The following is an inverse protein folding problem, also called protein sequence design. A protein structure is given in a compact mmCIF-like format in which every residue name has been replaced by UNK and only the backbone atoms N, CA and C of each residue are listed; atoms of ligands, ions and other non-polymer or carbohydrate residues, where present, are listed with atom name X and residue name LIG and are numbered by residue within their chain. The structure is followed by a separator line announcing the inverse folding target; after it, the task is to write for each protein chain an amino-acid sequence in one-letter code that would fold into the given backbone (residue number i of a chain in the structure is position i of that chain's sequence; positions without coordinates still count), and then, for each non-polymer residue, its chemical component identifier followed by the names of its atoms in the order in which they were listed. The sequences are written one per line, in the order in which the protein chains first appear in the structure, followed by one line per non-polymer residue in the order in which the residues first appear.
data_IF_403577530293
#
_entry.id   IF_403577530293
#
_cell.length_a   1.000
_cell.length_b   1.000
_cell.length_c   1.000
_cell.angle_alpha   90.00
_cell.angle_beta   90.00
_cell.angle_gamma   90.00
#
_symmetry.space_group_name_H-M   'P 1'
#
loop_
_entity.id
_entity.type
_entity.pdbx_description
1 polymer ?
#
# COMPACT_ATOMS: atom_id res chain seq x y z
N UNK A 1 15.04 -5.70 -5.09
CA UNK A 1 16.21 -5.13 -5.60
C UNK A 1 15.35 -3.32 -4.72
N UNK A 2 16.77 -2.80 -3.95
CA UNK A 2 16.64 -1.69 -3.68
C UNK A 2 16.42 -0.22 -4.68
N UNK A 3 15.11 0.43 -4.53
CA UNK A 3 15.55 1.69 -5.79
C UNK A 3 16.84 2.24 -5.73
N UNK A 4 17.44 2.84 -6.94
CA UNK A 4 18.66 3.46 -7.21
C UNK A 4 18.32 4.67 -6.64
N UNK A 5 19.59 5.77 -5.89
CA UNK A 5 19.05 7.01 -5.50
C UNK A 5 18.56 7.86 -6.44
N UNK A 6 18.70 7.50 -7.70
CA UNK A 6 18.12 8.18 -8.89
C UNK A 6 16.49 8.14 -8.93
N UNK A 7 16.42 6.43 -9.15
CA UNK A 7 14.83 6.32 -9.18
C UNK A 7 13.90 6.59 -8.10
N UNK A 8 14.74 6.86 -6.63
CA UNK A 8 14.07 7.34 -5.96
C UNK A 8 13.51 8.64 -5.86
N UNK A 9 15.03 9.68 -6.22
CA UNK A 9 14.44 11.04 -6.46
C UNK A 9 13.82 11.15 -7.50
N UNK A 10 13.95 10.59 -8.86
CA UNK A 10 12.78 11.06 -10.07
C UNK A 10 11.44 10.52 -9.52
N UNK A 11 11.07 9.43 -8.61
CA UNK A 11 10.02 9.17 -8.03
C UNK A 11 9.23 10.63 -7.01
N UNK A 12 10.45 11.58 -6.77
CA UNK A 12 9.61 12.40 -5.59
C UNK A 12 8.90 13.81 -6.83
N UNK A 13 9.33 13.43 -8.22
CA UNK A 13 8.70 14.26 -9.37
C UNK A 13 7.28 13.98 -9.38
N UNK A 14 6.47 13.11 -8.81
CA UNK A 14 5.68 12.41 -9.32
C UNK A 14 4.41 12.18 -7.90
N UNK A 15 2.94 12.62 -8.65
CA UNK A 15 2.02 12.30 -7.53
C UNK A 15 2.09 10.62 -7.31
N UNK A 16 2.33 10.31 -5.44
CA UNK A 16 2.67 9.49 -4.67
C UNK A 16 1.25 9.38 -4.22
N UNK A 17 0.02 9.84 -3.91
CA UNK A 17 -1.26 9.88 -3.33
C UNK A 17 -0.93 10.02 -2.55
N UNK A 18 0.14 10.80 -1.44
CA UNK A 18 0.50 11.01 0.06
C UNK A 18 0.00 12.80 0.00
N UNK A 19 -0.50 12.82 0.81
CA UNK A 19 -1.22 14.42 0.87
C UNK A 19 -0.47 15.51 1.13
N UNK A 20 0.78 15.20 2.00
CA UNK A 20 1.71 16.51 2.22
C UNK A 20 2.45 16.74 0.62
N UNK A 21 3.82 15.35 0.39
CA UNK A 21 4.22 15.39 -0.54
C UNK A 21 3.56 15.81 -2.13
N UNK A 22 2.12 15.75 -2.13
CA UNK A 22 1.24 15.64 -3.22
C UNK A 22 1.15 17.21 -3.24
N UNK A 23 0.24 17.60 -2.52
CA UNK A 23 0.00 19.36 -2.10
C UNK A 23 1.47 19.55 -2.78
N UNK A 24 2.79 19.73 -2.05
CA UNK A 24 4.30 20.51 -1.88
C UNK A 24 4.22 20.05 -3.68
N UNK A 25 4.41 19.49 -4.23
CA UNK A 25 4.48 19.22 -5.77
C UNK A 25 3.57 19.86 -6.71
N UNK A 26 2.25 19.86 -6.12
CA UNK A 26 1.40 20.88 -6.87
C UNK A 26 1.62 22.38 -6.98
N UNK A 27 2.14 22.50 -5.62
CA UNK A 27 2.79 24.05 -5.43
C UNK A 27 4.10 24.11 -6.49
N UNK A 28 4.68 23.47 -6.47
CA UNK A 28 5.54 23.07 -7.26
C UNK A 28 5.71 23.60 -8.67
N UNK A 29 5.09 22.64 -9.45
CA UNK A 29 4.16 22.46 -10.65
C UNK A 29 3.54 23.97 -11.13
N UNK A 30 2.48 24.39 -10.21
CA UNK A 30 2.13 25.37 -9.99
C UNK A 30 2.98 26.94 -10.34
N UNK A 31 3.95 27.18 -9.07
CA UNK A 31 4.94 28.25 -9.74
C UNK A 31 5.67 28.10 -10.41
N UNK A 32 6.51 26.96 -11.09
CA UNK A 32 7.04 26.97 -12.15
C UNK A 32 6.06 27.25 -13.66
N UNK A 33 4.63 26.57 -13.50
CA UNK A 33 3.96 27.01 -14.85
C UNK A 33 3.83 28.65 -14.79
N UNK A 34 3.60 29.34 -13.84
CA UNK A 34 3.27 30.53 -13.61
C UNK A 34 4.82 31.47 -13.87
N UNK A 35 5.63 31.22 -13.91
CA UNK A 35 6.95 31.39 -13.82
C UNK A 35 7.79 31.27 -15.38
N UNK A 36 7.20 30.06 -15.86
CA UNK A 36 6.87 30.15 -16.96
C UNK A 36 6.50 30.48 -18.10
N UNK A 37 5.39 31.09 -17.48
CA UNK A 37 4.02 31.80 -18.66
C UNK A 37 4.68 33.64 -18.81
N UNK A 38 5.26 34.28 -16.98
CA UNK A 38 5.83 35.61 -16.90
C UNK A 38 6.88 35.19 -17.93
N UNK A 39 7.75 34.08 -17.94
CA UNK A 39 8.97 34.62 -18.81
C UNK A 39 8.58 34.53 -20.24
N UNK A 40 7.72 33.58 -20.78
CA UNK A 40 7.33 33.75 -21.93
C UNK A 40 6.48 34.92 -22.31
N UNK A 41 5.66 35.86 -21.77
CA UNK A 41 5.47 37.08 -21.99
C UNK A 41 6.17 38.16 -21.58
N UNK A 42 7.70 38.00 -21.08
CA UNK A 42 8.20 38.82 -21.22
C UNK A 42 9.22 38.67 -22.63
N UNK A 43 9.43 37.26 -23.03
CA UNK A 43 10.05 37.13 -24.30
C UNK A 43 9.71 37.59 -25.44
N UNK A 44 7.89 38.04 -25.47
CA UNK A 44 6.67 37.91 -26.47
C UNK A 44 6.57 39.59 -26.25
N UNK A 45 7.08 39.99 -25.56
CA UNK A 45 6.40 41.46 -25.41
C UNK A 45 7.86 42.08 -26.03
N UNK A 46 7.57 42.17 -27.81
CA UNK A 46 8.44 42.69 -28.73
C UNK A 46 8.09 44.32 -28.60
N UNK A 47 8.96 45.18 -28.06
CA UNK A 47 9.26 46.54 -28.16
C UNK A 47 8.31 46.84 -29.59
N UNK A 48 7.45 48.01 -29.92
CA UNK A 48 6.87 48.36 -30.80
C UNK A 48 8.00 49.90 -30.50
N UNK A 49 8.49 49.65 -31.61
CA UNK A 49 9.65 50.89 -31.57
C UNK A 49 8.85 52.15 -31.86
N UNK A 50 9.46 53.24 -30.28
CA UNK A 50 8.70 54.21 -30.05
C UNK A 50 9.99 55.03 -30.93
N UNK A 51 9.78 55.93 -32.03
CA UNK A 51 9.85 56.58 -32.76
C UNK A 51 10.41 58.03 -31.50
N UNK A 52 11.82 58.36 -31.61
CA UNK A 52 12.39 58.78 -30.91
C UNK A 52 12.22 60.83 -31.67
N UNK A 53 11.31 61.40 -30.53
CA UNK A 53 11.88 62.77 -30.36
C UNK A 53 12.50 63.49 -29.45
N UNK A 54 13.88 64.11 -29.77
CA UNK A 54 14.75 64.69 -28.60
C UNK A 54 14.39 65.92 -28.43
N UNK A 55 13.80 65.51 -26.49
CA UNK A 55 14.68 66.96 -26.05
C UNK A 55 14.94 66.63 -24.82
N UNK A 56 15.71 67.81 -24.49
CA UNK A 56 16.94 67.87 -23.52
C UNK A 56 15.96 67.85 -22.18
N UNK A 57 16.42 67.42 -20.81
CA UNK A 57 16.67 67.31 -19.70
C UNK A 57 17.14 66.39 -18.54
N UNK A 58 18.28 66.90 -17.68
CA UNK A 58 18.12 66.63 -16.14
C UNK A 58 18.41 64.87 -15.76
N UNK A 59 19.22 64.73 -15.68
CA UNK A 59 20.00 63.77 -14.34
C UNK A 59 19.43 63.83 -13.29
N UNK A 60 18.58 63.15 -12.97
CA UNK A 60 18.58 61.91 -12.19
C UNK A 60 18.76 60.37 -12.18
N UNK A 61 19.78 59.49 -11.64
CA UNK A 61 20.07 58.73 -11.71
C UNK A 61 19.15 57.79 -11.05
N UNK A 62 17.84 57.71 -12.05
CA UNK A 62 16.85 56.14 -11.43
C UNK A 62 17.52 55.37 -11.97
N UNK A 63 17.78 54.20 -10.96
CA UNK A 63 18.25 53.18 -11.55
C UNK A 63 16.74 52.41 -12.17
N UNK A 64 17.29 52.65 -13.81
CA UNK A 64 16.59 51.72 -14.54
C UNK A 64 17.21 50.24 -14.95
N UNK A 65 16.41 49.16 -13.93
CA UNK A 65 16.44 48.27 -14.15
C UNK A 65 16.41 47.91 -15.67
N UNK A 66 17.37 47.73 -16.61
CA UNK A 66 17.60 46.92 -17.86
C UNK A 66 16.71 45.96 -18.04
N UNK A 67 16.08 45.55 -19.04
CA UNK A 67 15.21 44.41 -19.55
C UNK A 67 16.34 42.90 -19.04
N UNK A 68 17.57 43.11 -19.35
CA UNK A 68 18.40 41.96 -19.26
C UNK A 68 18.61 41.83 -17.63
N UNK A 69 18.83 42.61 -16.93
CA UNK A 69 18.35 42.91 -15.57
C UNK A 69 17.60 42.43 -15.11
N UNK A 70 16.59 42.42 -15.78
CA UNK A 70 15.11 41.60 -15.19
C UNK A 70 15.11 40.59 -15.39
N UNK A 71 15.19 40.09 -16.54
CA UNK A 71 14.94 38.45 -16.59
C UNK A 71 16.15 38.23 -15.86
N UNK A 72 17.62 38.02 -15.73
CA UNK A 72 18.66 37.98 -14.56
C UNK A 72 18.17 37.58 -13.30
N UNK A 73 17.11 38.59 -12.88
CA UNK A 73 16.34 38.69 -11.28
C UNK A 73 15.57 37.70 -11.37
N UNK A 74 14.63 37.67 -12.68
CA UNK A 74 13.68 36.73 -12.57
C UNK A 74 13.93 35.47 -12.51
N UNK A 75 15.36 34.76 -13.34
CA UNK A 75 16.15 33.73 -13.66
C UNK A 75 16.59 33.54 -12.42
N UNK A 76 17.37 34.14 -11.27
CA UNK A 76 17.52 34.19 -10.43
C UNK A 76 16.71 33.98 -8.89
N UNK A 77 15.15 34.24 -9.34
CA UNK A 77 14.89 33.69 -7.93
C UNK A 77 13.60 32.37 -8.66
N UNK A 78 13.94 32.09 -9.97
CA UNK A 78 13.53 30.94 -10.59
C UNK A 78 14.34 29.41 -9.67
N UNK A 79 15.60 30.00 -10.03
CA UNK A 79 16.64 28.95 -9.46
C UNK A 79 16.68 28.92 -8.22
N UNK A 80 16.79 29.85 -7.48
CA UNK A 80 16.67 29.66 -6.31
C UNK A 80 15.24 28.81 -5.54
N UNK A 81 14.30 29.27 -6.32
CA UNK A 81 12.63 28.43 -6.06
C UNK A 81 12.99 26.91 -6.51
N UNK A 82 13.52 26.80 -7.45
CA UNK A 82 13.85 25.46 -7.52
C UNK A 82 14.87 24.68 -6.80
N UNK A 83 15.91 25.44 -6.17
CA UNK A 83 16.80 24.63 -5.32
C UNK A 83 16.00 24.56 -3.99
N UNK A 84 14.95 25.62 -3.14
CA UNK A 84 14.07 25.50 -2.35
C UNK A 84 12.90 24.07 -2.51
N UNK A 85 12.45 23.99 -3.72
CA UNK A 85 11.50 23.11 -3.86
C UNK A 85 12.00 21.68 -3.94
N UNK A 86 13.18 21.72 -3.97
CA UNK A 86 14.19 20.66 -4.65
C UNK A 86 14.05 20.12 -2.68
N UNK A 87 14.57 21.12 -2.70
CA UNK A 87 15.29 20.10 -0.84
C UNK A 87 14.19 20.19 0.01
N UNK A 88 12.88 21.12 -0.22
CA UNK A 88 11.25 20.78 0.06
C UNK A 88 11.09 19.36 0.21
N UNK A 89 10.62 18.84 -1.39
CA UNK A 89 10.58 17.43 -1.88
C UNK A 89 11.42 16.49 -0.93
N UNK A 90 12.79 16.80 -0.96
CA UNK A 90 13.56 15.80 -0.37
C UNK A 90 13.29 15.65 0.86
N UNK A 91 13.11 16.82 1.71
CA UNK A 91 12.78 16.13 2.98
C UNK A 91 10.71 15.73 3.25
N UNK A 92 10.04 16.41 2.28
CA UNK A 92 8.76 15.62 2.49
C UNK A 92 8.63 14.85 2.07
N UNK A 93 9.06 14.24 0.98
CA UNK A 93 9.26 12.88 0.20
C UNK A 93 9.94 12.05 0.84
N UNK A 94 10.55 12.40 2.15
CA UNK A 94 11.19 11.26 2.98
C UNK A 94 12.17 10.56 2.09
N UNK A 95 13.59 11.60 1.63
CA UNK A 95 14.95 11.38 1.22
C UNK A 95 15.49 11.06 2.20
N UNK A 96 15.72 11.75 3.06
CA UNK A 96 16.12 11.98 4.48
C UNK A 96 15.94 11.47 5.61
N UNK A 97 14.62 10.73 5.80
CA UNK A 97 14.03 9.58 6.70
C UNK A 97 13.94 8.50 6.05
N UNK A 98 14.70 7.13 6.75
CA UNK A 98 14.45 5.88 7.09
C UNK A 98 12.71 5.73 7.32
N UNK A 99 12.25 5.47 5.54
CA UNK A 99 10.35 4.99 5.45
C UNK A 99 10.85 3.80 5.65
N UNK A 100 10.00 2.94 6.86
CA UNK A 100 9.49 2.27 7.05
C UNK A 100 8.39 1.62 5.92
N UNK A 101 8.13 1.07 5.05
CA UNK A 101 6.93 0.30 4.65
C UNK A 101 6.07 -1.18 5.03
N UNK A 102 5.59 -1.12 5.98
CA UNK A 102 4.88 -2.68 6.67
C UNK A 102 3.48 -2.74 6.24
N UNK A 103 3.37 -3.90 6.31
CA UNK A 103 1.96 -4.32 5.73
C UNK A 103 1.08 -4.30 7.44
N UNK A 104 -0.26 -3.77 6.90
CA UNK A 104 -0.92 -3.71 8.69
C UNK A 104 -2.15 -4.75 8.58
N UNK A 105 -2.70 -5.08 7.10
CA UNK A 105 -3.31 -6.11 7.09
C UNK A 105 -3.74 -6.73 5.96
N UNK A 106 -3.93 -8.15 6.26
CA UNK A 106 -3.89 -9.24 5.02
C UNK A 106 -4.10 -8.00 3.79
N UNK A 107 -3.85 -8.57 2.96
CA UNK A 107 -3.97 -8.45 1.20
C UNK A 107 -5.26 -9.03 0.85
N UNK A 108 -6.30 -8.71 0.14
CA UNK A 108 -7.30 -9.10 -0.70
C UNK A 108 -7.18 -8.98 -2.54
N UNK A 109 -7.25 -10.02 -3.29
CA UNK A 109 -7.62 -9.99 -4.40
C UNK A 109 -9.06 -10.45 -4.45
N UNK A 110 -9.22 -8.90 -5.43
CA UNK A 110 -11.08 -8.88 -5.72
C UNK A 110 -10.58 -9.33 -7.09
N UNK A 111 -12.50 -10.17 -7.35
CA UNK A 111 -12.65 -10.53 -8.30
C UNK A 111 -12.70 -9.37 -9.35
N UNK A 112 -12.61 -8.63 -9.43
CA UNK A 112 -11.84 -7.19 -10.63
C UNK A 112 -11.18 -7.68 -11.23
N UNK A 113 -10.02 -8.19 -10.76
CA UNK A 113 -8.68 -8.64 -10.89
C UNK A 113 -7.69 -7.13 -10.00
N UNK A 114 -8.21 -6.81 -8.64
CA UNK A 114 -7.22 -5.61 -8.37
C UNK A 114 -6.70 -6.49 -6.76
N UNK A 115 -5.53 -6.14 -6.77
CA UNK A 115 -4.83 -6.35 -5.32
C UNK A 115 -5.16 -5.05 -4.67
N UNK A 116 -5.64 -5.39 -3.02
CA UNK A 116 -5.94 -4.64 -2.34
C UNK A 116 -5.64 -4.80 -0.80
N UNK A 117 -4.85 -4.04 -0.68
CA UNK A 117 -4.17 -4.21 1.01
C UNK A 117 -3.68 -2.45 1.35
N UNK A 118 -3.61 -2.63 2.70
CA UNK A 118 -3.50 -1.84 3.92
C UNK A 118 -2.17 -2.09 3.88
N UNK A 119 -1.30 -0.73 4.05
CA UNK A 119 -0.16 -0.37 3.82
C UNK A 119 0.23 0.78 5.37
N UNK A 120 0.93 0.36 6.28
CA UNK A 120 1.77 1.23 6.95
C UNK A 120 3.04 1.87 6.68
N UNK A 121 2.78 3.21 7.04
CA UNK A 121 4.00 4.13 6.67
C UNK A 121 4.63 4.82 7.93
N UNK A 122 5.73 4.07 8.18
CA UNK A 122 6.44 4.98 9.27
C UNK A 122 7.56 5.65 9.22
N UNK A 123 7.51 7.16 9.37
CA UNK A 123 8.55 8.18 9.51
C UNK A 123 9.10 8.68 10.62
N UNK A 124 10.49 8.32 10.32
CA UNK A 124 11.14 8.68 11.85
C UNK A 124 11.20 10.45 11.65
N UNK A 125 10.28 11.09 12.87
CA UNK A 125 10.47 12.21 13.13
C UNK A 125 11.12 13.20 13.90
N UNK A 126 11.83 12.26 14.39
CA UNK A 126 13.18 12.76 15.67
C UNK A 126 14.05 11.46 16.45
N UNK A 127 14.65 12.14 17.03
CA UNK A 127 15.21 11.61 18.18
C UNK A 127 15.56 12.19 19.16
N UNK A 128 14.74 12.02 20.43
CA UNK A 128 15.07 12.93 21.55
C UNK A 128 15.23 12.03 22.83
N UNK A 129 16.70 12.48 23.72
CA UNK A 129 17.42 11.47 24.63
C UNK A 129 17.40 10.15 24.04
N UNK A 130 18.25 9.92 23.17
CA UNK A 130 18.39 8.98 22.55
C UNK A 130 16.79 7.86 22.01
N UNK A 131 15.52 8.05 22.19
CA UNK A 131 14.43 7.80 21.88
C UNK A 131 14.67 8.14 20.57
N UNK A 132 14.25 7.18 19.52
CA UNK A 132 13.35 7.42 18.02
C UNK A 132 11.86 7.21 18.02
N UNK A 133 12.11 8.57 17.51
CA UNK A 133 10.13 8.80 17.77
C UNK A 133 9.33 8.87 16.13
N UNK A 134 8.76 8.20 16.35
CA UNK A 134 8.25 7.73 14.58
C UNK A 134 6.44 8.46 14.34
N UNK A 135 5.91 8.67 13.22
CA UNK A 135 4.68 8.93 13.07
C UNK A 135 4.61 7.85 11.88
N UNK A 136 3.46 7.15 11.98
CA UNK A 136 2.67 6.34 11.23
C UNK A 136 1.44 6.70 10.38
N UNK A 137 1.47 6.20 9.29
CA UNK A 137 0.89 7.01 8.29
C UNK A 137 0.26 5.51 7.22
N UNK A 138 -1.02 5.81 7.15
CA UNK A 138 -2.03 4.28 6.99
C UNK A 138 -3.08 4.91 5.56
N UNK A 139 -2.69 3.62 4.70
CA UNK A 139 -2.93 3.54 3.19
C UNK A 139 -3.90 2.63 2.72
N UNK A 140 -4.84 2.52 1.98
CA UNK A 140 -5.52 1.45 1.02
C UNK A 140 -4.95 1.92 0.02
N UNK A 141 -4.47 0.54 -1.05
CA UNK A 141 -3.59 0.60 -2.33
C UNK A 141 -4.72 -0.02 -2.84
N UNK A 142 -4.88 -0.42 -3.92
CA UNK A 142 -5.64 -1.12 -4.93
C UNK A 142 -4.51 -1.09 -6.36
N UNK A 143 -3.65 -2.24 -6.51
CA UNK A 143 -3.19 -2.58 -7.77
C UNK A 143 -3.66 -3.06 -8.64
N UNK A 144 -3.87 -2.66 -10.23
CA UNK A 144 -4.50 -3.62 -11.07
C UNK A 144 -3.49 -5.37 -10.74
N UNK A 145 -3.97 -6.41 -11.06
CA UNK A 145 -3.50 -7.52 -11.32
C UNK A 145 -2.60 -8.05 -12.25
N UNK A 146 -3.32 -7.23 -13.43
CA UNK A 146 -2.61 -7.58 -14.54
C UNK A 146 -1.29 -6.58 -14.96
N UNK A 147 -1.20 -5.47 -14.70
CA UNK A 147 -0.37 -4.32 -15.38
C UNK A 147 0.84 -4.20 -13.35
N UNK A 148 -0.11 -4.05 -12.49
CA UNK A 148 0.98 -3.84 -11.54
C UNK A 148 0.77 -2.68 -11.24
N UNK A 149 -0.07 -1.76 -12.18
CA UNK A 149 -0.03 -0.02 -12.46
C UNK A 149 -1.17 0.08 -10.81
N UNK A 150 -0.91 1.31 -10.00
CA UNK A 150 -1.93 1.72 -9.19
C UNK A 150 -3.11 2.08 -9.85
N UNK A 151 -4.31 1.81 -9.23
CA UNK A 151 -5.59 2.51 -10.13
C UNK A 151 -5.65 3.08 -8.62
N UNK A 152 -5.62 3.47 -7.49
CA UNK A 152 -6.28 3.94 -6.83
C UNK A 152 -5.85 3.98 -5.58
N UNK A 153 -5.91 4.91 -4.58
CA UNK A 153 -5.00 5.23 -3.47
C UNK A 153 -6.02 5.98 -2.51
N UNK A 154 -6.34 5.37 -1.44
CA UNK A 154 -7.54 6.06 -0.28
C UNK A 154 -6.45 6.02 1.23
N UNK A 155 -6.47 7.28 1.89
CA UNK A 155 -6.05 7.73 3.27
C UNK A 155 -6.61 6.11 4.26
N UNK A 156 -6.44 6.01 4.69
CA UNK A 156 -6.89 5.04 6.19
C UNK A 156 -6.63 5.12 7.52
N UNK A 157 -7.44 4.79 8.68
CA UNK A 157 -6.73 5.10 9.59
C UNK A 157 -6.53 3.66 10.31
N UNK A 158 -5.57 4.16 11.69
CA UNK A 158 -5.09 3.38 12.19
C UNK A 158 -5.66 2.23 12.85
N UNK A 159 -6.96 2.64 13.07
CA UNK A 159 -8.05 1.67 13.78
C UNK A 159 -9.20 1.21 12.40
N UNK A 160 -8.54 1.47 11.45
CA UNK A 160 -9.51 0.80 10.42
C UNK A 160 -8.81 -0.18 9.55
N UNK A 161 -9.60 -1.97 9.64
CA UNK A 161 -8.97 -2.97 9.44
C UNK A 161 -10.02 -3.34 8.40
N UNK A 162 -9.00 -4.02 7.48
CA UNK A 162 -9.72 -4.65 6.30
C UNK A 162 -10.17 -6.25 6.59
N UNK A 163 -11.78 -6.63 6.31
CA UNK A 163 -12.23 -7.62 6.95
C UNK A 163 -12.46 -8.72 5.49
N UNK A 164 -12.78 -8.15 4.47
CA UNK A 164 -13.05 -9.19 3.07
C UNK A 164 -13.67 -8.67 2.07
N UNK A 165 -14.05 -9.09 1.10
CA UNK A 165 -14.77 -8.37 -0.20
C UNK A 165 -15.45 -9.06 -0.05
N UNK A 166 -16.98 -8.62 -0.69
CA UNK A 166 -18.24 -9.44 -1.45
C UNK A 166 -18.87 -8.38 -2.37
N UNK A 167 -19.76 -9.27 -2.86
CA UNK A 167 -20.62 -8.42 -4.47
C UNK A 167 -21.09 -6.95 -3.81
N UNK A 168 -21.37 -6.65 -2.28
CA UNK A 168 -21.39 -5.07 -1.75
C UNK A 168 -19.84 -4.35 -2.27
N UNK A 169 -18.64 -4.85 -1.99
CA UNK A 169 -17.57 -4.29 -2.08
C UNK A 169 -16.56 -4.79 -0.38
N UNK A 170 -15.60 -3.86 -0.57
CA UNK A 170 -14.73 -4.03 0.39
C UNK A 170 -15.26 -3.70 2.13
N UNK A 171 -15.34 -4.92 2.72
CA UNK A 171 -15.61 -4.71 4.24
C UNK A 171 -14.69 -3.88 5.14
N UNK A 172 -14.94 -2.68 5.63
CA UNK A 172 -13.88 -1.80 6.61
C UNK A 172 -14.12 -2.17 7.41
N UNK A 173 -13.62 -2.80 9.20
CA UNK A 173 -13.82 -2.24 10.27
C UNK A 173 -13.16 -0.96 10.74
N UNK A 174 -14.21 -0.41 11.39
CA UNK A 174 -13.38 1.09 12.30
C UNK A 174 -13.40 0.30 13.80
N UNK A 175 -12.30 0.16 14.30
CA UNK A 175 -12.07 -1.08 15.53
C UNK A 175 -12.50 -0.15 16.81
N UNK A 176 -12.01 1.18 16.64
CA UNK A 176 -12.18 1.47 17.71
C UNK A 176 -13.77 1.91 18.25
N UNK A 177 -14.47 1.80 17.47
CA UNK A 177 -16.10 1.89 17.45
C UNK A 177 -17.06 1.18 17.18
N UNK A 178 -16.16 -0.14 16.31
CA UNK A 178 -16.61 -1.16 16.27
C UNK A 178 -18.20 -0.91 14.81
N UNK A 179 -18.07 -0.04 14.17
CA UNK A 179 -18.46 0.24 12.87
C UNK A 179 -17.80 -0.20 11.74
N UNK A 180 -18.78 -1.01 10.99
CA UNK A 180 -18.48 -1.16 9.84
C UNK A 180 -18.63 -0.04 8.73
N UNK A 181 -18.12 -0.59 7.39
CA UNK A 181 -18.06 0.27 6.24
C UNK A 181 -18.26 -0.67 5.11
N UNK A 182 -18.62 -0.22 4.38
CA UNK A 182 -18.09 -0.60 2.56
C UNK A 182 -18.08 0.24 1.69
N UNK A 183 -16.85 -0.16 1.21
CA UNK A 183 -15.66 0.99 0.17
C UNK A 183 -16.33 -0.05 -1.36
N UNK A 184 -16.50 0.98 -2.52
CA UNK A 184 -15.85 -0.12 -3.78
C UNK A 184 -14.82 -0.10 -3.91
N UNK A 185 -14.57 -1.49 -4.65
CA UNK A 185 -13.13 -2.56 -4.80
C UNK A 185 -12.63 -1.36 -5.60
N UNK A 186 -13.33 -1.26 -6.82
CA UNK A 186 -13.00 -0.35 -8.10
C UNK A 186 -11.64 0.90 -7.89
N UNK A 187 -12.85 1.61 -6.90
CA UNK A 187 -12.47 3.09 -6.50
C UNK A 187 -12.12 3.86 -5.38
N UNK A 188 -11.94 2.96 -4.57
CA UNK A 188 -11.77 3.02 -3.05
C UNK A 188 -13.17 4.35 -2.71
N UNK A 189 -13.77 4.61 -2.96
CA UNK A 189 -15.01 5.59 -2.75
C UNK A 189 -15.86 4.57 -2.05
N UNK A 190 -16.48 5.57 -0.76
CA UNK A 190 -17.81 4.91 0.45
C UNK A 190 -19.17 4.62 -0.75
N UNK A 191 -19.20 3.90 -0.25
CA UNK A 191 -20.42 2.78 -0.86
C UNK A 191 -21.99 2.99 0.47
N UNK A 192 -21.06 2.61 1.24
CA UNK A 192 -22.34 2.76 2.49
C UNK A 192 -21.87 2.30 4.05
N UNK A 193 -22.33 3.38 4.51
CA UNK A 193 -21.85 3.24 6.00
C UNK A 193 -22.15 2.72 7.31
N UNK A 194 -22.07 2.66 8.41
CA UNK A 194 -22.54 2.11 9.63
C UNK A 194 -24.06 2.19 9.82
N UNK A 195 -24.12 3.27 9.30
CA UNK A 195 -25.87 3.72 9.63
C UNK A 195 -26.93 2.11 8.66
N UNK A 196 -26.14 2.62 7.57
CA UNK A 196 -27.03 1.80 6.21
C UNK A 196 -26.88 0.55 7.00
N UNK A 197 -25.73 -0.25 7.82
CA UNK A 197 -25.49 -1.41 8.13
C UNK A 197 -26.93 -1.76 9.30
N UNK A 198 -26.67 -0.69 10.50
CA UNK A 198 -27.86 -0.92 11.08
C UNK A 198 -29.40 -1.01 10.78
N UNK A 199 -29.70 -0.23 9.73
CA UNK A 199 -30.73 0.36 9.09
C UNK A 199 -30.75 -0.87 8.04
N UNK A 200 -30.14 -2.20 7.94
CA UNK A 200 -30.74 -3.00 6.90
C UNK A 200 -30.76 -4.35 7.86
N UNK A 201 -29.79 -4.52 9.38
CA UNK A 201 -29.80 -5.28 9.87
C UNK A 201 -29.65 -4.85 11.50
N UNK A 202 -31.39 -4.47 11.35
CA UNK A 202 -31.59 -3.93 12.89
C UNK A 202 -31.64 -4.82 14.29
N UNK A 203 -31.79 -5.76 14.06
CA UNK A 203 -31.15 -7.00 14.57
C UNK A 203 -29.37 -6.90 15.73
N UNK A 204 -28.99 -6.40 14.78
CA UNK A 204 -27.09 -6.53 15.15
C UNK A 204 -26.81 -5.09 15.89
N UNK A 205 -27.84 -4.30 16.14
CA UNK A 205 -28.00 -2.73 16.49
C UNK A 205 -27.11 -3.14 17.95
N UNK A 206 -26.37 -2.35 18.23
CA UNK A 206 -25.24 -2.76 19.73
C UNK A 206 -24.84 -4.04 19.54
N UNK A 207 -24.34 -4.55 19.03
CA UNK A 207 -24.10 -6.35 18.89
C UNK A 207 -22.45 -6.24 17.80
N UNK A 208 -21.97 -5.17 16.94
CA UNK A 208 -21.19 -5.57 16.16
C UNK A 208 -19.89 -5.24 17.33
N UNK A 209 -19.06 -6.25 16.61
CA UNK A 209 -17.38 -6.01 17.07
C UNK A 209 -17.20 -5.06 17.14
N UNK A 210 -15.73 -5.00 17.95
CA UNK A 210 -14.31 -4.27 17.65
C UNK A 210 -13.49 -4.92 17.59
N UNK A 211 -13.74 -6.29 17.05
CA UNK A 211 -12.44 -6.96 16.44
C UNK A 211 -12.45 -7.90 15.15
N UNK A 212 -11.38 -7.25 14.28
CA UNK A 212 -11.25 -8.25 13.35
C UNK A 212 -11.79 -9.62 12.46
N UNK A 213 -11.30 -10.30 13.81
CA UNK A 213 -11.25 -11.94 13.88
C UNK A 213 -12.56 -12.31 14.13
N UNK A 214 -13.37 -11.40 15.04
CA UNK A 214 -14.80 -11.76 15.18
C UNK A 214 -15.90 -11.53 13.72
N UNK A 215 -15.45 -11.44 12.48
CA UNK A 215 -15.73 -11.31 11.36
C UNK A 215 -15.16 -12.44 10.07
N UNK A 216 -15.97 -12.85 9.49
CA UNK A 216 -15.59 -13.79 8.55
C UNK A 216 -16.26 -13.78 7.41
N UNK A 217 -15.77 -13.21 6.02
CA UNK A 217 -16.54 -12.75 4.78
C UNK A 217 -16.62 -14.57 4.01
N UNK A 218 -17.84 -15.11 3.63
CA UNK A 218 -17.67 -16.17 2.73
C UNK A 218 -18.41 -16.20 1.42
N UNK A 219 -17.68 -16.38 0.31
CA UNK A 219 -17.95 -16.48 -0.74
C UNK A 219 -18.40 -14.32 -1.39
N UNK A 220 -19.66 -14.55 -2.18
CA UNK A 220 -20.16 -13.15 -2.69
C UNK A 220 -20.87 -12.63 -1.61
N UNK A 221 -21.28 -12.97 -0.69
CA UNK A 221 -22.40 -11.99 -0.01
C UNK A 221 -22.86 -12.30 1.32
N UNK A 222 -22.10 -13.30 2.04
CA UNK A 222 -22.35 -14.11 3.38
C UNK A 222 -20.95 -12.98 3.92
N UNK A 223 -21.12 -12.23 5.05
CA UNK A 223 -20.64 -11.93 6.15
C UNK A 223 -21.20 -12.81 7.36
N UNK A 224 -19.95 -13.50 8.77
CA UNK A 224 -20.33 -14.38 9.95
C UNK A 224 -19.67 -12.86 10.71
N UNK A 225 -20.62 -12.92 11.66
CA UNK A 225 -20.52 -12.44 12.96
C UNK A 225 -19.93 -12.94 13.90
N UNK A 226 -19.40 -13.04 15.12
CA UNK A 226 -19.14 -12.99 16.72
C UNK A 226 -19.80 -12.05 17.13
N UNK A 227 -21.08 -11.68 17.86
CA UNK A 227 -21.33 -10.56 17.87
C UNK A 227 -20.97 -10.38 19.94
N UNK A 228 -21.40 -9.20 20.22
CA UNK A 228 -21.10 -8.68 21.56
C UNK A 228 -21.93 -9.46 22.78
N UNK A 229 -23.30 -9.96 22.07
CA UNK A 229 -23.70 -10.64 22.79
C UNK A 229 -23.81 -12.04 22.91
N UNK A 230 -22.31 -12.47 22.33
CA UNK A 230 -21.57 -13.64 22.43
C UNK A 230 -22.53 -14.98 21.41
N UNK A 231 -22.99 -14.83 20.66
CA UNK A 231 -24.09 -14.95 19.14
C UNK A 231 -23.58 -15.09 18.03
N UNK A 232 -23.62 -16.07 17.56
CA UNK A 232 -23.21 -16.09 15.75
C UNK A 232 -24.23 -15.76 15.03
N UNK A 233 -23.66 -15.06 14.03
CA UNK A 233 -24.82 -14.21 12.83
C UNK A 233 -24.64 -14.66 11.74
N UNK A 234 -24.75 -14.73 10.72
CA UNK A 234 -24.74 -14.74 9.18
C UNK A 234 -25.59 -13.76 9.02
N UNK A 235 -25.13 -13.04 8.22
CA UNK A 235 -25.60 -11.94 7.23
C UNK A 235 -25.41 -11.92 5.56
N UNK A 236 -26.85 -12.12 5.06
CA UNK A 236 -26.88 -11.98 3.65
C UNK A 236 -26.65 -10.77 3.43
N UNK A 237 -25.85 -10.12 2.77
CA UNK A 237 -25.48 -8.54 2.35
C UNK A 237 -26.36 -8.23 1.40
N UNK A 238 -26.67 -9.31 0.18
CA UNK A 238 -27.40 -8.78 -0.84
C UNK A 238 -28.84 -8.73 -1.06
N UNK A 239 -29.75 -9.73 0.09
CA UNK A 239 -30.88 -9.85 0.75
C UNK A 239 -31.12 -9.11 2.12
N UNK A 240 -30.65 -8.29 2.42
CA UNK A 240 -30.70 -8.31 3.82
C UNK A 240 -31.08 -9.06 4.71
N UNK A 241 -30.76 -10.28 4.55
CA UNK A 241 -31.28 -11.87 5.83
C UNK A 241 -30.24 -11.65 6.46
N UNK A 242 -31.06 -12.08 8.01
CA UNK A 242 -29.99 -12.61 8.84
C UNK A 242 -30.63 -13.27 9.67
N UNK A 243 -29.62 -14.58 9.82
CA UNK A 243 -29.48 -16.02 10.61
C UNK A 243 -28.83 -16.10 12.00
N UNK A 244 -29.30 -16.34 12.96
CA UNK A 244 -28.68 -16.41 14.20
C UNK A 244 -28.22 -17.65 14.76
N UNK A 245 -27.28 -18.96 14.52
CA UNK A 245 -27.29 -19.89 14.84
C UNK A 245 -26.31 -20.36 15.78
N UNK A 246 -26.11 -21.18 16.61
CA UNK A 246 -24.72 -21.70 17.20
C UNK A 246 -23.49 -22.69 16.48
N UNK A 247 -24.07 -23.15 15.12
CA UNK A 247 -23.56 -24.07 14.43
C UNK A 247 -22.49 -23.23 13.79
N UNK A 248 -22.88 -22.15 13.41
CA UNK A 248 -21.85 -20.58 12.89
C UNK A 248 -20.37 -21.09 13.34
N UNK A 249 -20.78 -21.31 14.81
CA UNK A 249 -19.29 -21.33 15.76
C UNK A 249 -18.05 -22.25 14.80
N UNK A 250 -18.58 -23.29 14.67
CA UNK A 250 -17.90 -24.28 13.65
C UNK A 250 -17.00 -23.53 12.70
N UNK A 251 -17.43 -22.60 12.35
CA UNK A 251 -16.84 -21.88 10.97
C UNK A 251 -15.73 -21.09 11.36
N UNK A 252 -15.86 -20.32 12.45
CA UNK A 252 -15.01 -19.52 13.45
C UNK A 252 -13.31 -20.76 13.89
N UNK A 253 -14.29 -21.91 14.56
CA UNK A 253 -13.04 -22.54 15.06
C UNK A 253 -12.48 -23.17 13.98
N UNK A 254 -12.93 -23.60 12.68
CA UNK A 254 -11.98 -24.33 11.16
C UNK A 254 -11.23 -22.52 10.93
N UNK A 255 -11.35 -21.76 10.97
CA UNK A 255 -10.50 -20.82 10.49
C UNK A 255 -9.10 -20.88 11.35
N UNK A 256 -9.44 -20.72 13.21
CA UNK A 256 -8.49 -20.65 13.65
C UNK A 256 -7.86 -21.70 14.28
N UNK A 257 -8.16 -22.96 13.71
CA UNK A 257 -7.63 -24.13 14.11
C UNK A 257 -6.40 -24.23 13.00
N UNK A 258 -7.20 -23.77 11.59
CA UNK A 258 -5.96 -23.53 10.35
C UNK A 258 -4.91 -22.97 10.58
N UNK A 259 -5.14 -21.45 11.10
CA UNK A 259 -3.93 -20.78 11.50
C UNK A 259 -3.03 -21.29 12.72
N UNK A 260 -3.49 -21.89 13.99
CA UNK A 260 -3.50 -22.65 14.91
C UNK A 260 -2.06 -23.61 14.34
N UNK A 261 -2.44 -24.32 13.69
CA UNK A 261 -1.90 -25.57 12.54
C UNK A 261 -0.87 -25.19 11.83
N UNK A 262 -0.80 -24.34 11.07
CA UNK A 262 -0.05 -23.75 10.08
C UNK A 262 1.33 -22.95 11.21
N UNK A 263 1.06 -22.92 12.57
CA UNK A 263 1.92 -22.19 13.34
C UNK A 263 2.60 -22.84 14.20
N UNK A 264 2.00 -23.71 14.68
CA UNK A 264 2.47 -25.09 15.44
C UNK A 264 3.26 -25.75 14.93
N UNK A 265 3.36 -26.03 13.19
CA UNK A 265 4.14 -26.86 12.16
C UNK A 265 5.60 -26.21 12.41
N UNK A 266 6.39 -26.90 12.33
CA UNK A 266 7.96 -26.64 13.19
C UNK A 266 8.37 -27.08 11.64
N UNK A 267 9.14 -25.83 11.20
CA UNK A 267 9.77 -25.91 10.00
C UNK A 267 11.23 -27.24 10.07
N UNK A 268 11.89 -27.24 11.46
CA UNK A 268 12.55 -28.55 11.47
C UNK A 268 11.51 -29.88 10.74
N UNK A 269 10.32 -30.07 11.49
CA UNK A 269 9.81 -31.04 11.06
C UNK A 269 9.37 -31.59 9.22
N UNK A 270 9.38 -30.17 9.16
CA UNK A 270 8.44 -30.33 7.95
C UNK A 270 10.43 -30.46 6.91
N UNK A 271 11.25 -29.51 7.01
CA UNK A 271 12.61 -30.07 6.84
C UNK A 271 12.69 -31.72 6.64
N UNK A 272 12.91 -32.16 7.54
CA UNK A 272 13.14 -33.78 7.68
C UNK A 272 12.34 -34.08 6.77
N UNK A 273 10.25 -34.33 6.38
CA UNK A 273 9.93 -34.55 6.00
C UNK A 273 10.13 -34.42 4.52
N UNK A 274 10.41 -33.34 3.96
CA UNK A 274 10.61 -33.20 2.52
C UNK A 274 12.28 -33.04 2.40
N UNK A 275 13.18 -33.35 3.19
CA UNK A 275 14.26 -33.46 2.77
C UNK A 275 15.05 -31.88 1.82
N UNK A 276 13.80 -30.84 2.65
CA UNK A 276 14.55 -29.62 2.31
C UNK A 276 15.04 -28.72 3.26
N UNK A 277 15.88 -27.65 3.27
CA UNK A 277 16.61 -26.96 3.68
C UNK A 277 15.53 -25.50 3.99
N UNK A 278 14.74 -25.35 5.21
CA UNK A 278 14.10 -23.97 4.65
C UNK A 278 14.21 -23.04 6.07
N UNK A 279 15.68 -22.36 5.75
CA UNK A 279 16.51 -21.43 6.98
C UNK A 279 15.46 -20.32 7.22
N UNK A 280 15.45 -20.24 8.32
CA UNK A 280 14.35 -18.52 8.98
C UNK A 280 12.96 -18.92 8.02
N UNK A 281 12.66 -19.54 8.39
CA UNK A 281 11.20 -20.55 7.34
C UNK A 281 10.22 -20.01 8.38
N UNK A 282 8.93 -19.57 7.58
CA UNK A 282 7.52 -19.08 8.15
C UNK A 282 6.26 -20.11 7.40
N UNK A 283 5.84 -20.26 8.11
CA UNK A 283 4.76 -20.78 7.62
C UNK A 283 3.41 -19.84 7.18
N UNK A 284 2.96 -19.89 6.28
CA UNK A 284 2.00 -18.55 5.61
C UNK A 284 0.90 -19.54 5.96
N UNK A 285 0.14 -18.88 6.71
CA UNK A 285 -1.51 -19.87 6.85
C UNK A 285 -2.42 -19.20 5.64
N UNK A 286 -3.05 -20.19 5.16
CA UNK A 286 -4.26 -20.04 3.73
C UNK A 286 -5.55 -20.87 3.82
N UNK A 287 -6.23 -20.27 3.70
CA UNK A 287 -7.65 -20.56 3.63
C UNK A 287 -8.06 -21.96 2.90
N UNK A 288 -7.23 -21.82 1.54
CA UNK A 288 -7.37 -22.83 1.24
C UNK A 288 -6.62 -24.04 1.19
N UNK A 289 -7.11 -24.89 2.27
CA UNK A 289 -7.46 -26.74 2.43
C UNK A 289 -6.36 -27.29 1.59
N UNK A 290 -5.26 -27.22 0.81
CA UNK A 290 -4.75 -27.87 -0.66
C UNK A 290 -3.22 -27.55 -0.78
N UNK A 291 -2.67 -26.55 -0.14
CA UNK A 291 -1.34 -26.05 0.36
C UNK A 291 -0.43 -25.71 1.11
N UNK A 292 0.43 -25.57 1.52
CA UNK A 292 0.97 -25.00 2.37
C UNK A 292 2.06 -24.41 1.69
N UNK A 293 2.65 -23.14 2.20
CA UNK A 293 2.94 -22.16 1.45
C UNK A 293 4.41 -21.92 3.00
N UNK A 294 5.93 -22.00 2.62
CA UNK A 294 6.51 -21.59 3.09
C UNK A 294 7.42 -20.53 2.53
N UNK A 295 7.74 -19.49 3.25
CA UNK A 295 8.76 -18.78 2.85
C UNK A 295 9.76 -18.19 3.51
N UNK A 296 10.89 -18.94 3.10
CA UNK A 296 12.14 -18.99 3.72
C UNK A 296 13.05 -18.03 3.05
N UNK A 297 14.42 -17.91 3.63
CA UNK A 297 15.77 -17.77 3.41
C UNK A 297 16.71 -18.78 1.75
N UNK A 298 16.99 -18.62 1.24
CA UNK A 298 18.07 -19.55 0.67
C UNK A 298 19.30 -20.07 1.15
N UNK A 299 19.62 -19.16 1.79
CA UNK A 299 21.17 -19.67 2.86
C UNK A 299 20.86 -19.25 4.59
N UNK A 300 21.81 -19.34 5.20
CA UNK A 300 21.64 -18.91 6.52
C UNK A 300 22.08 -17.79 7.04
N UNK A 301 22.52 -16.84 5.62
CA UNK A 301 23.26 -15.45 5.80
C UNK A 301 22.09 -14.60 6.27
N UNK A 302 22.16 -13.69 6.87
CA UNK A 302 21.44 -12.08 7.01
C UNK A 302 20.88 -11.35 5.55
N UNK A 303 21.44 -11.99 5.14
CA UNK A 303 21.01 -11.13 3.79
C UNK A 303 20.82 -11.78 2.56
N UNK A 304 20.21 -12.78 2.62
CA UNK A 304 20.10 -14.22 1.71
C UNK A 304 19.19 -13.84 0.71
N UNK A 305 18.82 -14.35 -0.03
CA UNK A 305 17.31 -14.27 -1.35
C UNK A 305 16.66 -15.06 -0.52
N UNK A 306 14.93 -14.40 -0.80
CA UNK A 306 14.30 -15.26 -0.66
C UNK A 306 13.75 -16.11 -0.89
N UNK A 307 13.32 -16.82 -0.62
CA UNK A 307 12.57 -18.01 -1.35
C UNK A 307 10.99 -18.43 -0.80
N UNK A 308 9.94 -18.22 -1.77
CA UNK A 308 8.39 -19.08 -1.63
C UNK A 308 8.10 -20.45 -2.22
N UNK A 309 7.67 -21.29 -1.31
CA UNK A 309 7.59 -22.56 -1.67
C UNK A 309 6.73 -23.57 -1.77
N UNK A 310 5.92 -23.86 -1.86
CA UNK A 310 4.79 -24.57 -2.13
C UNK A 310 4.18 -26.26 -1.85
N UNK A 311 3.99 -26.75 -0.94
CA UNK A 311 3.98 -28.00 -0.42
C UNK A 311 2.63 -28.56 -1.00
N UNK A 312 1.93 -30.07 -0.94
CA UNK A 312 0.99 -30.07 -0.69
C UNK A 312 0.37 -30.26 0.53
N UNK A 313 -0.85 -30.73 0.44
CA UNK A 313 -1.70 -30.64 1.91
C UNK A 313 -1.24 -31.71 2.99
N UNK A 314 -0.61 -32.80 2.19
CA UNK A 314 0.15 -33.91 3.18
C UNK A 314 1.27 -33.61 3.31
N UNK A 315 1.81 -32.43 3.11
CA UNK A 315 3.12 -31.70 3.17
C UNK A 315 4.26 -32.53 3.38
N UNK A 316 4.05 -34.05 2.27
CA UNK A 316 5.27 -34.51 2.07
C UNK A 316 6.22 -34.44 0.45
N UNK A 317 5.53 -33.31 -0.01
CA UNK A 317 6.21 -33.41 -1.55
C UNK A 317 5.97 -31.83 -1.88
N UNK A 318 7.19 -31.57 -2.15
CA UNK A 318 7.56 -29.82 -2.82
C UNK A 318 6.88 -30.38 -4.28
N UNK A 319 5.60 -29.11 -4.57
CA UNK A 319 5.14 -28.48 -5.95
C UNK A 319 6.19 -28.13 -6.74
N UNK A 320 6.40 -26.57 -6.11
CA UNK A 320 7.42 -25.72 -6.49
C UNK A 320 8.10 -25.24 -5.66
N UNK A 321 9.01 -23.97 -6.03
CA UNK A 321 9.59 -23.30 -5.46
C UNK A 321 10.33 -21.90 -6.71
N UNK A 322 10.25 -20.96 -6.04
CA UNK A 322 10.47 -19.80 -7.22
C UNK A 322 11.16 -18.45 -5.91
N UNK A 323 12.26 -17.90 -6.75
CA UNK A 323 12.64 -17.18 -5.73
C UNK A 323 11.92 -15.71 -6.20
N UNK A 324 12.66 -14.87 -5.11
CA UNK A 324 11.70 -13.23 -5.10
C UNK A 324 12.71 -12.59 -5.35
N UNK A 325 14.24 -12.78 -5.70
CA UNK A 325 15.03 -11.99 -6.54
C UNK A 325 14.99 -10.74 -4.90
N UNK A 326 14.78 -10.82 -4.28
CA UNK A 326 15.08 -9.74 -3.44
C UNK A 326 15.64 -10.28 -1.94
N UNK A 327 16.69 -9.35 -1.45
CA UNK A 327 17.38 -9.62 -0.34
C UNK A 327 16.65 -9.51 0.81
N UNK A 328 16.40 -10.33 1.78
CA UNK A 328 15.61 -10.47 2.66
C UNK A 328 16.75 -9.85 3.99
N UNK A 329 15.95 -9.28 4.69
CA UNK A 329 17.06 -8.56 6.35
C UNK A 329 16.21 -9.28 7.37
N UNK A 330 16.64 -9.51 8.01
CA UNK A 330 17.38 -10.26 9.62
C UNK A 330 15.85 -10.88 10.08
N UNK A 331 14.51 -10.01 9.76
CA UNK A 331 13.50 -10.48 10.59
C UNK A 331 12.21 -10.41 9.04
N UNK A 332 12.94 -11.14 7.66
CA UNK A 332 11.79 -10.44 6.84
C UNK A 332 10.19 -11.09 6.74
N UNK A 333 9.26 -12.03 7.53
CA UNK A 333 8.67 -12.58 7.31
C UNK A 333 7.55 -12.01 8.64
N UNK A 334 7.87 -11.59 9.26
CA UNK A 334 6.91 -11.09 10.16
C UNK A 334 6.14 -9.91 9.55
N UNK A 335 6.67 -9.17 8.86
CA UNK A 335 5.41 -8.12 7.78
C UNK A 335 5.04 -9.12 6.44
N UNK A 336 4.86 -10.70 6.49
CA UNK A 336 4.41 -10.82 5.20
C UNK A 336 2.85 -10.93 5.40
N UNK A 337 2.64 -11.24 3.89
CA UNK A 337 0.87 -11.89 3.90
C UNK A 337 0.58 -11.78 2.58
N UNK A 338 0.16 -13.51 2.70
CA UNK A 338 -0.21 -13.75 1.81
C UNK A 338 -2.10 -14.08 1.42
N UNK A 339 -2.80 -13.83 0.21
CA UNK A 339 -3.79 -14.13 -0.29
C UNK A 339 -4.11 -14.99 -1.42
N UNK A 340 -4.90 -15.39 -1.72
CA UNK A 340 -5.33 -16.81 -2.64
C UNK A 340 -6.46 -16.30 -3.60
N UNK A 341 -6.05 -16.68 -4.61
CA UNK A 341 -7.79 -16.25 -5.50
C UNK A 341 -7.80 -18.23 -6.33
N UNK A 342 -8.72 -18.05 -7.29
CA UNK A 342 -9.10 -19.92 -8.10
C UNK A 342 -7.38 -20.15 -8.66
N UNK A 343 -6.85 -19.28 -9.09
CA UNK A 343 -5.68 -19.84 -10.26
C UNK A 343 -4.10 -18.65 -9.96
N UNK A 344 -4.27 -17.54 -9.19
CA UNK A 344 -3.18 -16.77 -8.54
C UNK A 344 -2.88 -16.62 -7.22
N UNK A 345 -1.89 -16.51 -6.41
CA UNK A 345 -1.93 -15.98 -5.13
C UNK A 345 -1.07 -14.65 -5.45
N UNK A 346 -1.58 -13.74 -4.35
CA UNK A 346 -0.27 -12.08 -3.86
C UNK A 346 0.30 -12.30 -2.73
N UNK A 347 1.22 -12.48 -2.74
CA UNK A 347 2.40 -12.04 -1.43
C UNK A 347 2.89 -11.03 -1.44
N UNK A 348 3.20 -10.45 -0.21
CA UNK A 348 3.81 -9.43 0.11
C UNK A 348 4.64 -9.79 1.61
N UNK A 349 5.84 -8.70 1.06
CA UNK A 349 7.25 -8.61 2.49
C UNK A 349 7.66 -7.42 2.00
N UNK A 350 8.63 -7.20 3.08
CA UNK A 350 9.42 -5.55 2.95
C UNK A 350 9.37 -4.75 1.37
N UNK A 351 7.83 -4.11 1.32
CA UNK A 351 7.51 -3.23 0.48
C UNK A 351 7.18 -3.63 -0.63
N UNK A 352 7.54 -5.11 -0.89
CA UNK A 352 7.55 -5.45 -2.10
C UNK A 352 6.34 -6.55 -2.09
N UNK A 353 5.28 -6.99 -3.34
CA UNK A 353 4.19 -7.60 -3.66
C UNK A 353 4.32 -8.03 -5.19
N UNK A 354 3.94 -9.32 -4.85
CA UNK A 354 4.43 -10.57 -5.60
C UNK A 354 3.02 -11.61 -6.17
N UNK A 355 3.23 -11.11 -7.81
CA UNK A 355 1.68 -12.00 -7.99
C UNK A 355 2.35 -13.22 -8.79
N UNK A 356 1.74 -14.21 -8.41
CA UNK A 356 2.13 -15.23 -8.87
C UNK A 356 1.00 -16.55 -9.56
N UNK A 357 1.90 -17.56 -10.37
CA UNK A 357 0.50 -18.69 -10.97
C UNK A 357 0.45 -19.56 -9.70
N UNK A 358 -0.65 -19.76 -9.18
CA UNK A 358 -0.86 -20.85 -8.23
C UNK A 358 -0.29 -22.02 -8.24
N UNK A 359 -0.47 -22.56 -9.60
CA UNK A 359 0.00 -23.94 -10.47
C UNK A 359 1.44 -24.22 -10.38
N UNK A 360 2.64 -23.41 -11.43
CA UNK A 360 4.08 -23.43 -10.67
C UNK A 360 4.57 -22.86 -10.57
N UNK A 361 3.61 -21.53 -9.51
CA UNK A 361 4.98 -20.91 -8.77
C UNK A 361 5.95 -19.55 -9.59
N UNK A 362 5.39 -19.74 -10.94
CA UNK A 362 5.59 -18.51 -11.38
C UNK A 362 5.30 -17.29 -11.52
N UNK A 363 6.79 -16.32 -11.05
CA UNK A 363 6.29 -14.37 -10.53
C UNK A 363 5.39 -13.80 -12.00
N UNK A 364 4.62 -14.32 -11.89
CA UNK A 364 3.83 -13.10 -12.85
C UNK A 364 4.14 -11.55 -12.77
N UNK A 365 4.17 -11.13 -11.92
CA UNK A 365 4.14 -9.72 -11.77
C UNK A 365 5.27 -9.49 -10.35
N UNK A 366 5.97 -8.50 -9.72
CA UNK A 366 6.64 -7.84 -9.04
C UNK A 366 6.40 -6.29 -8.92
N UNK A 367 5.96 -6.08 -7.79
CA UNK A 367 5.84 -4.62 -7.49
C UNK A 367 6.09 -3.92 -6.17
N UNK A 368 7.00 -3.13 -6.47
CA UNK A 368 7.31 -2.21 -5.26
C UNK A 368 6.35 -1.31 -4.86
N UNK A 369 6.37 -1.23 -3.83
CA UNK A 369 4.84 0.01 -3.29
C UNK A 369 5.33 0.85 -2.84
N UNK A 370 6.69 1.51 -2.77
CA UNK A 370 7.25 2.85 -2.18
C UNK A 370 7.17 3.51 -3.51
N UNK A 371 7.71 2.86 -4.64
CA UNK A 371 7.47 3.55 -5.84
C UNK A 371 6.49 3.87 -7.00
N UNK A 372 5.69 3.05 -6.19
CA UNK A 372 4.76 1.84 -7.32
C UNK A 372 4.92 1.88 -8.82
N UNK A 373 5.85 1.20 -9.03
CA UNK A 373 6.36 0.73 -10.26
C UNK A 373 5.99 -1.28 -10.17
N UNK A 374 5.83 -1.60 -11.21
CA UNK A 374 6.04 -2.58 -11.47
C UNK A 374 8.19 -2.67 -11.48
N UNK A 375 8.63 -3.64 -10.82
CA UNK A 375 10.06 -4.33 -10.83
C UNK A 375 10.39 -4.99 -12.57
N UNK A 376 10.86 -5.30 -13.05
CA UNK A 376 11.50 -6.50 -14.44
C UNK A 376 12.38 -7.01 -13.07
N UNK A 377 12.27 -8.20 -13.31
CA UNK A 377 12.84 -9.47 -12.69
C UNK A 377 14.15 -9.22 -13.47
N UNK A 378 15.40 -8.81 -13.16
CA UNK A 378 16.54 -8.63 -14.30
C UNK A 378 17.04 -10.43 -13.92
N UNK A 379 17.23 -10.83 -15.56
CA UNK A 379 18.34 -11.92 -15.45
C UNK A 379 19.01 -12.46 -14.57
#
# INVERSE_FOLDING_TARGET
MTPTFMERYLGMFRFQGWFFHDVTLGIVYGITFLFGMVLFMMLFKRKKPKKIAYSYQKQEKETVFTFPSLISFCLSVFFFFLLVSHFGLFVFGGGMSRNELTLDSEGIISDEGLVIAKWRRSVNDGTSNGITTSTAHFQLNALDVKTGTLRWNRRSDWHEKLIGETSEGLLLLQAKKGELKVIESQTGKDRWGFREFEERFPLMKGKWSKTERDYLVTGDSYLYVYGLDGRYYQLDLSNNQLVSESSFAELFLERDNLFSEAKAMGIDELAEKTGEDFFNGKVLPIEDQVSYFIVHSKTRESDSEGIISALDHDQSTLKWQSSLGTRLSETPFNNSSLAISKSRFYFTTNGFSFIFNKGNGNIELVFDQLSYRQVQQGR
#
